data_IF_371523196489
#
_entry.id   IF_371523196489
#
_cell.length_a   1.000
_cell.length_b   1.000
_cell.length_c   1.000
_cell.angle_alpha   90.00
_cell.angle_beta   90.00
_cell.angle_gamma   90.00
#
_symmetry.space_group_name_H-M   'P 1'
#
loop_
_entity.id
_entity.type
_entity.pdbx_description
1 polymer ?
#
# COMPACT_ATOMS: atom_id res chain seq x y z
N UNK A 1 8.58 -6.32 -20.20
CA UNK A 1 8.14 -5.44 -19.24
C UNK A 1 6.95 -4.64 -18.60
N UNK A 2 6.75 -4.55 -17.32
CA UNK A 2 5.33 -4.52 -16.96
C UNK A 2 4.94 -2.79 -17.63
N UNK A 3 4.15 -2.69 -18.25
CA UNK A 3 3.32 -1.10 -18.83
C UNK A 3 3.27 -0.21 -17.40
N UNK A 4 2.38 -0.63 -15.84
CA UNK A 4 2.06 -0.37 -15.50
C UNK A 4 2.95 -0.71 -14.28
N UNK A 5 2.86 -0.23 -12.93
CA UNK A 5 3.89 -0.37 -11.36
C UNK A 5 2.82 0.18 -10.41
N UNK A 6 2.41 -0.25 -9.90
CA UNK A 6 1.88 -0.35 -8.48
C UNK A 6 3.00 -0.99 -6.92
N UNK A 7 3.94 0.44 -6.95
CA UNK A 7 4.76 -0.21 -5.53
C UNK A 7 4.22 -0.34 -4.59
N UNK A 8 3.76 -1.54 -4.03
CA UNK A 8 2.80 -1.44 -2.21
C UNK A 8 3.90 -1.05 -1.08
N UNK A 9 4.10 -0.17 -0.43
CA UNK A 9 4.94 -0.01 0.51
C UNK A 9 4.35 -0.10 1.96
N UNK A 10 5.13 -1.16 2.71
CA UNK A 10 4.38 -1.50 4.05
C UNK A 10 5.30 -0.94 5.28
N UNK A 11 5.00 -1.46 6.27
CA UNK A 11 5.91 -1.18 7.22
C UNK A 11 7.15 -1.62 7.10
N UNK A 12 7.27 -3.23 6.74
CA UNK A 12 9.10 -3.76 6.57
C UNK A 12 9.15 -4.23 5.17
N UNK A 13 8.34 -4.25 4.51
CA UNK A 13 7.87 -4.76 3.03
C UNK A 13 7.82 -3.99 2.10
N UNK A 14 8.51 -4.04 0.98
CA UNK A 14 8.00 -3.32 -0.57
C UNK A 14 7.97 -4.39 -1.37
N UNK A 15 6.85 -4.51 -2.23
CA UNK A 15 6.97 -5.05 -3.51
C UNK A 15 5.84 -4.72 -4.39
N UNK A 16 6.43 -5.07 -6.07
CA UNK A 16 6.08 -4.37 -6.91
C UNK A 16 5.16 -5.03 -8.04
N UNK A 17 3.87 -4.81 -7.80
CA UNK A 17 3.01 -5.73 -8.53
C UNK A 17 2.23 -4.43 -9.90
N UNK A 18 2.03 -5.65 -11.23
CA UNK A 18 1.24 -4.75 -12.07
C UNK A 18 -0.06 -4.97 -12.04
N UNK A 19 -1.21 -3.71 -11.46
CA UNK A 19 -2.51 -3.63 -11.50
C UNK A 19 -3.23 -4.03 -12.21
N UNK A 20 -2.55 -4.29 -13.95
CA UNK A 20 -3.61 -4.72 -14.90
C UNK A 20 -3.45 -6.04 -15.08
N UNK A 21 -2.72 -6.38 -14.45
CA UNK A 21 -2.86 -8.45 -14.10
C UNK A 21 -3.62 -8.42 -13.43
N UNK A 22 -4.56 -7.61 -12.96
CA UNK A 22 -6.11 -8.25 -12.41
C UNK A 22 -6.82 -8.30 -13.38
N UNK A 23 -7.50 -9.30 -13.10
CA UNK A 23 -8.73 -10.09 -14.38
C UNK A 23 -10.32 -9.40 -14.04
N UNK A 24 -10.23 -8.48 -13.11
CA UNK A 24 -11.40 -7.85 -12.73
C UNK A 24 -12.83 -8.46 -11.39
N UNK A 25 -12.23 -9.93 -11.62
CA UNK A 25 -12.77 -11.28 -10.91
C UNK A 25 -12.67 -10.71 -8.97
N UNK A 26 -13.84 -10.90 -8.71
CA UNK A 26 -13.84 -11.06 -7.05
C UNK A 26 -12.51 -12.46 -6.72
N UNK A 27 -11.35 -12.06 -6.23
CA UNK A 27 -10.35 -12.88 -5.33
C UNK A 27 -11.56 -14.06 -4.61
N UNK A 28 -11.03 -15.14 -4.54
CA UNK A 28 -11.70 -16.08 -3.45
C UNK A 28 -11.33 -15.65 -1.77
N UNK A 29 -10.34 -15.03 -1.41
CA UNK A 29 -9.55 -14.54 -0.30
C UNK A 29 -10.10 -13.75 0.08
N UNK A 30 -10.73 -12.57 -1.11
CA UNK A 30 -11.07 -11.34 -0.39
C UNK A 30 -12.67 -11.14 -1.11
N UNK A 31 -13.35 -12.10 -1.03
CA UNK A 31 -14.78 -12.23 -1.18
C UNK A 31 -15.38 -12.28 0.24
N UNK A 32 -16.16 -11.52 0.51
CA UNK A 32 -16.85 -11.06 1.60
C UNK A 32 -16.52 -9.53 2.47
N UNK A 33 -15.14 -9.30 2.07
CA UNK A 33 -14.22 -7.96 2.28
C UNK A 33 -14.68 -6.74 1.68
N UNK A 34 -15.19 -6.25 3.00
CA UNK A 34 -14.89 -4.63 2.13
C UNK A 34 -13.37 -3.79 1.72
N UNK A 35 -13.14 -2.53 0.83
CA UNK A 35 -12.12 -2.50 0.85
C UNK A 35 -11.50 -2.30 2.11
N UNK A 36 -11.77 -1.30 3.11
CA UNK A 36 -11.13 -1.53 4.48
C UNK A 36 -10.45 -2.80 5.11
N UNK A 37 -11.05 -3.87 5.05
CA UNK A 37 -10.43 -4.93 5.41
C UNK A 37 -9.70 -5.40 4.86
N UNK A 38 -9.73 -5.42 3.20
CA UNK A 38 -8.56 -5.81 2.30
C UNK A 38 -7.24 -5.12 2.30
N UNK A 39 -7.49 -3.69 2.64
CA UNK A 39 -6.49 -2.72 3.30
C UNK A 39 -5.77 -3.26 4.62
N UNK A 40 -6.36 -4.05 5.40
CA UNK A 40 -5.95 -4.19 6.85
C UNK A 40 -5.23 -5.61 6.63
N UNK A 41 -5.79 -6.41 5.48
CA UNK A 41 -5.29 -7.89 5.03
C UNK A 41 -3.62 -7.73 4.76
N UNK A 42 -3.86 -6.31 3.48
CA UNK A 42 -2.56 -6.13 2.89
C UNK A 42 -1.32 -5.32 3.89
N UNK A 43 -1.81 -4.68 4.44
CA UNK A 43 -0.99 -4.35 5.50
C UNK A 43 -0.07 -4.90 6.49
N UNK A 44 -0.94 -5.93 7.03
CA UNK A 44 -0.75 -7.08 7.47
C UNK A 44 0.79 -8.12 6.64
N UNK A 45 -0.03 -8.32 5.81
CA UNK A 45 1.25 -9.36 4.65
C UNK A 45 2.13 -8.39 4.13
N UNK A 46 1.96 -7.02 4.22
CA UNK A 46 3.43 -6.09 3.97
C UNK A 46 4.22 -5.61 5.26
N UNK A 47 4.19 -6.59 6.34
CA UNK A 47 4.49 -6.61 8.04
C UNK A 47 5.00 -7.43 8.55
N UNK A 48 5.87 -7.65 9.27
CA UNK A 48 6.45 -8.63 10.44
C UNK A 48 7.92 -9.22 8.82
N UNK A 49 8.55 -8.69 7.92
CA UNK A 49 9.03 -9.27 6.65
C UNK A 49 8.78 -10.20 6.39
N UNK A 50 7.60 -10.54 5.81
CA UNK A 50 6.98 -11.43 4.95
C UNK A 50 6.30 -11.24 3.90
N UNK A 51 5.93 -10.15 3.32
CA UNK A 51 5.65 -9.96 2.01
C UNK A 51 6.27 -10.20 0.97
N UNK A 52 7.74 -10.50 1.29
CA UNK A 52 8.66 -10.79 -0.44
C UNK A 52 8.06 -12.32 -0.15
N UNK A 53 8.06 -12.91 0.97
CA UNK A 53 7.99 -14.44 0.82
C UNK A 53 6.55 -14.89 0.67
N UNK A 54 5.64 -13.90 1.03
CA UNK A 54 4.27 -13.86 0.56
C UNK A 54 4.07 -13.86 -1.07
N UNK A 55 4.81 -12.60 -1.44
CA UNK A 55 4.63 -12.85 -3.04
C UNK A 55 4.81 -13.76 -4.06
N UNK A 56 6.00 -14.87 -3.08
CA UNK A 56 6.86 -15.89 -4.18
C UNK A 56 5.21 -16.66 -4.56
N UNK A 57 4.64 -16.96 -3.83
CA UNK A 57 2.82 -17.59 -3.87
C UNK A 57 2.38 -16.88 -4.73
N UNK A 58 1.58 -17.50 -5.88
CA UNK A 58 0.78 -17.18 -6.83
C UNK A 58 -0.08 -16.58 -6.40
N UNK A 59 -0.95 -17.29 -5.04
CA UNK A 59 -2.12 -17.14 -5.19
C UNK A 59 -2.50 -15.61 -4.05
N UNK A 60 -1.55 -15.60 -2.65
CA UNK A 60 -0.60 -13.87 -2.67
C UNK A 60 -0.81 -13.10 -3.15
N UNK A 61 0.05 -13.59 -4.18
CA UNK A 61 0.49 -12.19 -5.03
C UNK A 61 -0.72 -11.67 -6.16
N UNK A 62 -1.48 -12.61 -6.37
CA UNK A 62 -2.49 -12.32 -6.73
C UNK A 62 -4.26 -11.64 -6.37
N UNK A 63 -4.06 -11.74 -4.71
CA UNK A 63 -4.94 -10.41 -4.00
C UNK A 63 -4.26 -9.94 -3.37
N UNK A 64 -2.31 -9.66 -3.31
CA UNK A 64 -2.39 -8.04 -3.23
C UNK A 64 -2.52 -7.47 -4.90
N UNK A 65 -2.45 -7.79 -5.77
CA UNK A 65 -2.55 -7.53 -6.89
C UNK A 65 -3.97 -6.78 -7.25
N UNK A 66 -5.16 -7.86 -6.47
CA UNK A 66 -6.63 -7.30 -6.77
C UNK A 66 -6.66 -6.44 -5.47
N UNK A 67 -6.24 -6.92 -4.47
CA UNK A 67 -6.60 -5.72 -3.37
C UNK A 67 -5.86 -3.87 -4.24
N UNK A 68 -4.28 -4.11 -4.46
CA UNK A 68 -3.69 -2.84 -5.08
C UNK A 68 -4.90 -1.87 -6.10
N UNK A 69 -5.19 -3.10 -7.29
CA UNK A 69 -5.99 -2.36 -8.30
C UNK A 69 -7.20 -2.03 -7.95
N UNK A 70 -8.05 -2.80 -6.80
CA UNK A 70 -8.91 -2.15 -6.47
C UNK A 70 -9.23 -0.77 -5.94
N UNK A 71 -7.91 -0.50 -4.90
CA UNK A 71 -7.52 0.50 -4.09
C UNK A 71 -7.56 1.50 -5.05
N UNK A 72 -7.04 1.45 -6.25
CA UNK A 72 -6.53 2.07 -7.31
C UNK A 72 -7.81 2.65 -8.08
N UNK A 73 -8.87 1.78 -8.01
CA UNK A 73 -10.31 2.11 -8.69
C UNK A 73 -10.89 2.87 -8.10
N UNK A 74 -11.20 2.64 -6.71
CA UNK A 74 -12.08 2.97 -5.65
C UNK A 74 -11.47 4.93 -5.22
N UNK A 75 -10.32 5.24 -5.52
CA UNK A 75 -9.55 6.28 -5.27
C UNK A 75 -9.58 7.24 -6.26
N UNK A 76 -9.90 6.71 -7.54
CA UNK A 76 -10.44 7.34 -8.56
C UNK A 76 -9.36 8.54 -9.01
N UNK A 77 -8.11 8.08 -8.31
CA UNK A 77 -7.17 9.30 -8.16
C UNK A 77 -6.15 9.32 -9.37
N UNK A 78 -5.79 8.35 -10.10
CA UNK A 78 -5.08 8.53 -11.22
C UNK A 78 -5.70 8.61 -12.46
N UNK A 79 -5.56 9.93 -12.99
CA UNK A 79 -5.81 10.03 -14.01
C UNK A 79 -5.01 10.23 -15.33
N UNK A 80 -5.13 8.92 -16.09
CA UNK A 80 -4.14 8.75 -17.15
C UNK A 80 -3.52 7.70 -16.85
N UNK A 81 -3.92 7.07 -15.79
CA UNK A 81 -3.01 5.58 -15.71
C UNK A 81 -2.93 5.01 -16.35
N UNK A 82 -1.61 4.03 -17.01
CA UNK A 82 -1.29 3.69 -18.02
C UNK A 82 -1.08 4.27 -19.43
N UNK A 83 -1.74 5.51 -19.34
CA UNK A 83 -1.25 6.60 -20.28
C UNK A 83 -0.45 7.29 -20.08
N UNK A 84 -0.43 8.75 -19.41
CA UNK A 84 0.39 9.38 -18.83
C UNK A 84 0.90 9.44 -17.62
N UNK A 85 0.33 8.39 -17.03
CA UNK A 85 1.72 7.77 -15.85
C UNK A 85 1.73 6.40 -15.57
N UNK A 86 2.33 6.03 -15.28
CA UNK A 86 2.38 4.36 -15.01
C UNK A 86 3.28 3.83 -13.92
N UNK A 87 3.34 5.02 -12.80
CA UNK A 87 4.00 4.21 -11.64
C UNK A 87 3.33 5.24 -10.62
N UNK A 88 3.34 4.49 -9.32
CA UNK A 88 2.78 5.01 -8.04
C UNK A 88 3.28 3.78 -6.85
N UNK A 89 3.44 4.77 -6.05
CA UNK A 89 3.32 4.65 -4.53
C UNK A 89 1.83 4.37 -3.82
N UNK A 90 2.02 3.29 -3.40
CA UNK A 90 1.02 3.39 -2.60
C UNK A 90 1.41 2.51 -0.93
N UNK A 91 1.52 3.83 0.16
CA UNK A 91 2.13 2.94 1.68
C UNK A 91 0.49 2.78 2.31
N UNK A 92 0.85 1.33 2.75
CA UNK A 92 -0.21 0.78 3.51
C UNK A 92 0.71 0.68 5.53
N UNK A 93 0.31 1.67 5.94
CA UNK A 93 0.89 1.80 7.29
C UNK A 93 0.19 1.68 8.62
N UNK A 94 0.76 0.96 9.83
CA UNK A 94 0.20 0.82 10.76
C UNK A 94 -0.95 2.08 11.67
N UNK A 95 -1.94 1.82 12.11
CA UNK A 95 -2.83 2.97 12.73
C UNK A 95 -2.34 2.82 14.06
N UNK A 96 -2.48 4.27 14.77
CA UNK A 96 -2.47 4.20 15.91
C UNK A 96 -3.96 4.26 16.31
N UNK A 97 -4.10 2.97 17.24
CA UNK A 97 -5.20 3.10 18.28
C UNK A 97 -5.87 4.28 19.32
N UNK A 98 -6.98 5.26 19.15
CA UNK A 98 -6.86 5.75 20.11
C UNK A 98 -6.91 5.38 21.33
N UNK A 99 -6.66 5.78 22.52
CA UNK A 99 -7.16 5.58 23.77
C UNK A 99 -8.38 5.20 24.11
N UNK A 100 -9.16 4.15 24.59
CA UNK A 100 -10.10 3.83 24.92
C UNK A 100 -11.04 3.29 23.94
N UNK A 101 -10.35 3.06 22.71
CA UNK A 101 -11.36 2.60 21.26
C UNK A 101 -10.67 1.08 21.23
N UNK A 102 -9.41 0.61 21.78
CA UNK A 102 -9.05 -0.55 21.42
C UNK A 102 -10.29 -1.55 21.09
N UNK A 103 -11.45 -1.92 21.91
CA UNK A 103 -12.03 -3.26 21.26
C UNK A 103 -12.53 -2.88 20.12
N UNK A 104 -12.66 -1.55 19.73
CA UNK A 104 -13.46 -1.20 18.45
C UNK A 104 -12.29 -1.40 17.43
N UNK A 105 -11.04 -1.03 17.25
CA UNK A 105 -10.42 -1.74 16.40
C UNK A 105 -9.30 -2.84 16.34
N UNK A 106 -9.59 -3.71 17.26
CA UNK A 106 -9.35 -5.02 17.08
C UNK A 106 -10.15 -5.61 16.79
N UNK A 107 -11.55 -5.62 16.84
CA UNK A 107 -12.80 -6.19 15.80
C UNK A 107 -12.28 -6.11 15.05
N UNK A 108 -12.15 -4.37 14.45
CA UNK A 108 -11.88 -4.86 12.52
C UNK A 108 -10.48 -5.86 12.19
N UNK A 109 -9.78 -5.68 12.94
CA UNK A 109 -8.09 -6.40 12.32
C UNK A 109 -8.70 -7.76 12.68
N UNK A 110 -9.26 -7.98 13.75
CA UNK A 110 -9.81 -9.32 13.68
C UNK A 110 -10.66 -9.95 12.66
N UNK A 111 -11.27 -9.08 11.88
CA UNK A 111 -12.21 -9.66 10.64
C UNK A 111 -10.97 -10.26 9.96
N UNK A 112 -9.92 -10.03 9.80
CA UNK A 112 -8.83 -10.75 8.52
C UNK A 112 -7.40 -11.12 9.28
N UNK A 113 -7.82 -11.47 10.77
CA UNK A 113 -6.69 -11.72 11.79
C UNK A 113 -5.78 -10.90 11.59
N UNK A 114 -5.65 -10.05 11.66
CA UNK A 114 -4.08 -8.93 11.41
C UNK A 114 -3.99 -9.04 12.93
N UNK A 115 -2.87 -8.43 13.18
CA UNK A 115 -2.04 -7.63 14.34
C UNK A 115 -2.82 -6.34 14.63
N UNK A 116 -3.11 -5.34 13.73
CA UNK A 116 -2.95 -4.12 13.83
C UNK A 116 -4.07 -3.55 12.70
N UNK A 117 -4.77 -2.44 12.90
CA UNK A 117 -5.53 -1.53 12.08
C UNK A 117 -4.65 -1.25 10.88
N UNK A 118 -4.42 -0.87 9.58
CA UNK A 118 -3.88 0.13 8.51
C UNK A 118 -4.46 1.25 7.84
N UNK A 119 -3.52 2.02 7.35
CA UNK A 119 -4.37 2.76 6.57
C UNK A 119 -3.34 2.97 5.49
N UNK A 120 -4.02 2.99 4.13
CA UNK A 120 -3.47 3.13 2.94
C UNK A 120 -3.39 4.60 2.35
N UNK A 121 -2.43 5.20 1.72
CA UNK A 121 -2.18 6.37 0.86
C UNK A 121 -1.73 6.12 -0.15
N UNK A 122 -2.37 6.69 -1.44
CA UNK A 122 -1.48 6.92 -2.32
C UNK A 122 -1.05 8.24 -2.63
N UNK A 123 0.36 7.78 -3.17
CA UNK A 123 0.84 9.07 -3.39
C UNK A 123 1.03 9.67 -4.43
N UNK A 124 1.65 10.51 -5.06
CA UNK A 124 1.67 10.96 -6.45
C UNK A 124 2.29 10.26 -7.45
N UNK A 125 0.84 9.86 -8.28
CA UNK A 125 1.64 9.10 -9.61
C UNK A 125 2.68 9.94 -10.36
N UNK A 126 3.66 8.99 -11.30
CA UNK A 126 4.49 9.45 -12.08
C UNK A 126 4.61 8.81 -13.61
N UNK A 127 5.29 9.14 -14.48
CA UNK A 127 5.55 8.78 -15.88
C UNK A 127 7.51 8.27 -15.18
N UNK A 128 7.55 7.15 -15.40
CA UNK A 128 8.85 6.52 -15.65
C UNK A 128 8.79 5.87 -17.22
N UNK A 129 10.01 6.51 -17.80
CA UNK A 129 10.19 5.76 -19.16
C UNK A 129 10.61 4.26 -19.18
N UNK A 130 11.34 3.19 -18.21
CA UNK A 130 12.00 2.45 -18.23
C UNK A 130 11.29 1.61 -16.53
N UNK A 131 10.51 0.54 -16.57
CA UNK A 131 9.90 1.18 -15.46
C UNK A 131 11.00 -0.88 -14.75
N UNK A 132 11.97 -1.33 -15.90
CA UNK A 132 13.44 -1.37 -15.68
C UNK A 132 14.50 -1.48 -15.08
N UNK A 133 15.04 0.26 -14.91
CA UNK A 133 15.49 1.07 -14.59
C UNK A 133 15.06 1.19 -13.05
N UNK A 134 15.96 0.55 -11.85
CA UNK A 134 15.70 0.56 -10.34
C UNK A 134 15.92 1.90 -10.09
N UNK A 135 16.88 2.45 -10.25
CA UNK A 135 17.39 4.12 -9.93
C UNK A 135 16.33 4.74 -10.19
N UNK A 136 15.70 4.62 -11.65
CA UNK A 136 14.70 5.72 -11.76
C UNK A 136 13.37 5.50 -10.71
N UNK A 137 13.42 4.36 -10.77
CA UNK A 137 12.40 3.49 -9.49
C UNK A 137 12.42 4.04 -8.44
N UNK A 138 13.77 4.03 -7.94
CA UNK A 138 13.86 4.61 -6.27
C UNK A 138 13.79 6.36 -6.13
N UNK A 139 14.19 6.64 -7.33
CA UNK A 139 14.49 8.43 -7.34
C UNK A 139 12.67 8.69 -7.59
N UNK A 140 12.10 8.11 -8.01
CA UNK A 140 10.64 8.68 -8.45
C UNK A 140 9.73 8.03 -6.68
N UNK A 141 10.09 7.01 -6.44
CA UNK A 141 9.51 6.68 -4.95
C UNK A 141 10.01 7.81 -3.66
N UNK A 142 11.45 8.10 -3.89
CA UNK A 142 11.52 8.88 -2.97
C UNK A 142 11.13 10.77 -2.89
N UNK A 143 10.81 10.76 -4.13
CA UNK A 143 10.02 12.08 -4.82
C UNK A 143 8.43 11.97 -4.29
N UNK A 144 7.76 10.97 -4.51
CA UNK A 144 6.23 10.58 -4.07
C UNK A 144 6.40 11.12 -2.81
N UNK A 145 6.88 9.78 -2.05
CA UNK A 145 7.31 9.89 -0.28
C UNK A 145 7.63 11.29 0.19
N UNK A 146 8.36 12.27 -0.46
CA UNK A 146 8.52 13.51 -0.07
C UNK A 146 7.28 14.33 -0.46
N UNK A 147 6.60 14.55 -1.28
CA UNK A 147 5.33 15.06 -1.72
C UNK A 147 4.35 14.51 -0.40
N UNK A 148 3.93 13.45 -0.27
CA UNK A 148 3.29 12.59 0.57
C UNK A 148 4.28 13.67 2.32
N UNK A 149 4.88 13.71 2.37
CA UNK A 149 4.93 13.99 3.96
C UNK A 149 4.18 15.35 4.76
N UNK A 150 4.24 15.82 4.10
CA UNK A 150 3.39 17.15 4.44
C UNK A 150 1.88 16.52 5.25
N UNK A 151 1.49 15.40 4.96
CA UNK A 151 0.64 14.42 5.04
C UNK A 151 0.46 13.51 6.15
N UNK A 152 1.86 13.03 6.26
CA UNK A 152 2.15 11.88 7.27
C UNK A 152 2.50 12.95 8.55
N UNK A 153 2.79 14.26 8.25
CA UNK A 153 2.97 14.96 9.46
C UNK A 153 1.67 15.59 9.75
N UNK A 154 0.58 15.63 8.97
CA UNK A 154 -0.97 16.66 9.63
C UNK A 154 -1.60 15.58 9.77
N UNK A 155 -1.51 13.95 9.69
CA UNK A 155 -1.73 12.56 10.07
C UNK A 155 -0.68 12.08 11.48
N UNK A 156 0.38 12.68 11.84
CA UNK A 156 1.46 11.79 12.84
C UNK A 156 0.62 11.01 13.90
N UNK A 157 -0.42 11.83 14.82
CA UNK A 157 -0.95 10.97 15.81
C UNK A 157 -1.71 9.56 15.21
N UNK A 158 -2.20 9.70 14.26
CA UNK A 158 -2.58 8.64 13.59
C UNK A 158 -1.87 7.76 13.23
N UNK A 159 -0.45 7.48 12.75
CA UNK A 159 0.46 6.78 12.57
C UNK A 159 1.65 6.98 13.98
N UNK A 160 1.50 6.93 15.14
CA UNK A 160 2.78 6.80 15.84
C UNK A 160 3.20 5.45 16.21
N UNK A 161 2.09 3.97 15.76
CA UNK A 161 2.67 3.08 15.60
C UNK A 161 3.61 2.83 14.36
N UNK A 162 3.62 3.70 13.74
CA UNK A 162 4.30 3.26 12.14
C UNK A 162 5.91 3.31 12.57
N UNK A 163 6.82 2.68 12.49
CA UNK A 163 8.04 2.86 12.64
C UNK A 163 8.35 3.54 10.86
N UNK A 164 7.70 3.06 9.80
CA UNK A 164 8.20 3.60 8.43
C UNK A 164 7.69 5.29 8.34
N UNK A 165 6.49 5.61 8.79
CA UNK A 165 6.22 6.98 8.79
C UNK A 165 6.95 8.21 10.09
N UNK A 166 7.48 7.24 11.30
CA UNK A 166 8.67 8.11 12.09
C UNK A 166 10.08 8.11 11.21
N UNK A 167 10.29 7.42 10.40
CA UNK A 167 11.69 7.25 10.05
C UNK A 167 11.78 8.63 8.71
N UNK A 168 10.34 8.11 7.80
CA UNK A 168 10.32 8.95 6.91
C UNK A 168 10.25 10.82 6.91
N UNK A 169 9.79 10.53 8.42
CA UNK A 169 9.11 12.40 8.55
C UNK A 169 10.45 12.89 9.42
N UNK A 170 11.50 11.52 10.32
CA UNK A 170 12.66 11.75 10.55
C UNK A 170 14.03 12.73 9.99
N UNK A 171 13.88 11.34 8.56
CA UNK A 171 14.93 11.74 7.56
C UNK A 171 14.50 13.13 7.03
N UNK A 172 13.58 13.72 6.89
CA UNK A 172 13.14 14.60 6.24
C UNK A 172 12.60 15.02 4.70
N UNK A 173 13.29 13.37 3.91
CA UNK A 173 13.73 13.06 2.69
C UNK A 173 13.99 14.55 1.87
#
# INVERSE_FOLDING_TARGET
MPATMLRLMGESDIIDIDPAAHDGGVHPRLMGLEMADRINLLGHWLDQDRGEALAEDAEHLSAMIAIGAGYLAETGSVAGWGETVNFVVLTVLREKWPVGSKARFQARADRVGADHTYLAHLCTPAKIEDLGDEAALKQSETSQLMMALPRFRQARKSFANSSAVQTLIRQGL
#
